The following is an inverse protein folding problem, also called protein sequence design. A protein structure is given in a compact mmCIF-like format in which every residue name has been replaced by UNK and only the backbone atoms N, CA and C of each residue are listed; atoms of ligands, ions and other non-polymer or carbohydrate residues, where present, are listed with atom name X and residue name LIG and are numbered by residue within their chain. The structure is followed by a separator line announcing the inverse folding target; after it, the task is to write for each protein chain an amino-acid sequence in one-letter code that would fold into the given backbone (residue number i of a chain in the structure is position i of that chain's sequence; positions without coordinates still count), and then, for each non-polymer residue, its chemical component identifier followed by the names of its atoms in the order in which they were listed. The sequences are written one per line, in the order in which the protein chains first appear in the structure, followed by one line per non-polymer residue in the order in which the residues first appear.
data_IF_476548067817
#
_entry.id   IF_476548067817
#
_cell.length_a   1.000
_cell.length_b   1.000
_cell.length_c   1.000
_cell.angle_alpha   90.00
_cell.angle_beta   90.00
_cell.angle_gamma   90.00
#
_symmetry.space_group_name_H-M   'P 1'
#
loop_
_entity.id
_entity.type
_entity.pdbx_description
1 polymer ?
#
# COMPACT_ATOMS: atom_id res chain seq x y z
N UNK A 1 -4.16 15.02 7.52
CA UNK A 1 -4.35 13.72 7.95
C UNK A 1 -5.98 13.22 7.50
N UNK A 2 -6.35 12.49 6.75
CA UNK A 2 -7.72 11.67 6.45
C UNK A 2 -8.40 11.44 7.56
N UNK A 3 -9.48 12.56 7.76
CA UNK A 3 -10.07 11.91 8.19
C UNK A 3 -10.99 10.81 8.75
N UNK A 4 -10.74 9.73 7.46
CA UNK A 4 -11.79 8.50 7.81
C UNK A 4 -10.08 7.69 7.79
N UNK A 5 -9.95 6.48 8.32
CA UNK A 5 -8.69 5.57 8.40
C UNK A 5 -9.28 3.91 8.43
N UNK A 6 -10.30 3.99 7.55
CA UNK A 6 -10.74 2.18 7.78
C UNK A 6 -10.60 1.57 6.98
N UNK A 7 -10.17 1.89 5.86
CA UNK A 7 -9.38 0.70 4.14
C UNK A 7 -8.79 1.51 3.52
N UNK A 8 -7.49 1.46 3.26
CA UNK A 8 -6.99 1.60 2.41
C UNK A 8 -6.10 0.74 1.68
N UNK A 9 -5.97 1.07 0.59
CA UNK A 9 -5.46 0.08 -0.75
C UNK A 9 -3.91 0.59 -1.29
N UNK A 10 -2.96 0.04 -0.69
CA UNK A 10 -1.72 0.39 -1.80
C UNK A 10 -1.08 -0.83 -2.56
N UNK A 11 -0.42 -0.49 -3.82
CA UNK A 11 -0.47 -1.73 -4.50
C UNK A 11 1.35 -1.25 -5.84
N UNK A 12 1.43 -2.30 -6.45
CA UNK A 12 2.53 -1.72 -7.22
C UNK A 12 2.39 -2.92 -8.56
N UNK A 13 2.26 -2.35 -9.51
CA UNK A 13 2.17 -2.78 -10.52
C UNK A 13 3.48 -2.83 -11.36
N UNK A 14 4.13 -3.82 -11.82
CA UNK A 14 5.17 -4.79 -12.53
C UNK A 14 4.90 -5.07 -14.09
N UNK A 15 5.73 -4.67 -14.65
CA UNK A 15 5.79 -5.24 -16.15
C UNK A 15 5.82 -7.05 -16.57
N UNK A 16 4.75 -7.84 -16.42
CA UNK A 16 5.15 -8.99 -16.53
C UNK A 16 5.91 -9.91 -17.83
N UNK A 17 5.92 -9.02 -19.00
CA UNK A 17 6.67 -9.56 -19.74
C UNK A 17 8.29 -9.51 -19.44
N UNK A 18 9.03 -9.16 -18.55
CA UNK A 18 10.01 -8.50 -17.96
C UNK A 18 10.58 -8.96 -16.44
N UNK A 19 9.31 -8.94 -15.46
CA UNK A 19 9.46 -9.26 -14.46
C UNK A 19 8.29 -9.81 -13.71
N UNK A 20 8.70 -11.35 -13.21
CA UNK A 20 7.79 -11.76 -12.33
C UNK A 20 7.49 -11.63 -10.92
N UNK A 21 6.84 -11.86 -9.80
CA UNK A 21 6.66 -11.83 -8.33
C UNK A 21 7.51 -12.93 -7.92
N UNK A 22 8.49 -12.72 -7.08
CA UNK A 22 9.37 -13.85 -6.61
C UNK A 22 9.09 -14.41 -5.01
N UNK A 23 8.22 -13.60 -4.68
CA UNK A 23 7.63 -14.10 -3.12
C UNK A 23 8.62 -12.84 -1.83
N UNK A 24 8.28 -13.36 -0.96
CA UNK A 24 8.69 -11.80 0.22
C UNK A 24 8.57 -10.57 0.45
N UNK A 25 7.41 -10.33 -0.46
CA UNK A 25 6.40 -8.87 -0.15
C UNK A 25 5.77 -8.63 1.00
N UNK A 26 6.01 -7.63 1.80
CA UNK A 26 5.69 -7.18 2.73
C UNK A 26 5.28 -5.51 2.98
N UNK A 27 4.14 -5.18 3.91
CA UNK A 27 3.76 -4.53 3.97
C UNK A 27 3.97 -3.38 5.24
N UNK A 28 4.33 -2.12 5.22
CA UNK A 28 4.82 -1.46 6.48
C UNK A 28 3.60 -0.42 6.28
N UNK A 29 3.83 0.06 7.64
CA UNK A 29 2.80 1.58 8.17
C UNK A 29 3.97 2.11 9.45
N UNK A 30 4.55 3.26 9.60
CA UNK A 30 4.78 3.55 10.39
C UNK A 30 3.47 4.88 10.52
N UNK A 31 3.94 5.29 12.21
CA UNK A 31 3.31 6.64 12.37
C UNK A 31 3.71 7.49 13.37
N UNK A 32 3.39 8.70 13.77
CA UNK A 32 4.00 9.63 14.88
C UNK A 32 2.43 10.38 15.34
N UNK A 33 2.74 9.72 17.19
CA UNK A 33 1.81 10.24 18.02
C UNK A 33 1.82 11.32 18.45
N UNK A 34 1.29 12.36 18.64
CA UNK A 34 1.72 13.87 19.11
C UNK A 34 0.66 13.68 20.73
N UNK A 35 1.04 13.27 21.86
CA UNK A 35 0.45 13.88 22.85
C UNK A 35 -0.05 15.34 23.32
N UNK A 36 -0.68 15.77 23.21
CA UNK A 36 -1.37 16.91 23.87
C UNK A 36 -1.25 17.44 25.50
N UNK A 37 -1.08 16.46 26.30
CA UNK A 37 -1.07 16.50 28.11
C UNK A 37 0.21 17.26 27.91
N UNK A 38 1.63 16.27 27.64
CA UNK A 38 2.84 16.00 27.40
C UNK A 38 3.79 16.84 26.39
N UNK A 39 3.14 17.21 25.47
CA UNK A 39 3.74 18.06 24.41
C UNK A 39 4.68 17.24 23.93
N UNK A 40 4.54 15.72 23.99
CA UNK A 40 5.91 14.96 23.36
C UNK A 40 5.50 13.91 21.88
N UNK A 41 5.88 13.59 21.13
CA UNK A 41 5.92 12.62 20.37
C UNK A 41 6.27 11.25 20.78
N UNK A 42 5.82 10.47 20.07
CA UNK A 42 5.98 8.76 20.25
C UNK A 42 5.64 8.48 18.29
N UNK A 43 6.93 7.48 18.01
CA UNK A 43 6.08 6.89 16.91
C UNK A 43 6.12 5.41 17.21
N UNK A 44 5.33 5.14 16.15
CA UNK A 44 4.82 3.37 16.29
C UNK A 44 4.97 2.67 14.85
N UNK A 45 5.23 1.29 14.30
CA UNK A 45 4.99 0.56 13.36
C UNK A 45 3.88 -0.26 13.22
N UNK A 46 3.32 -1.11 12.36
CA UNK A 46 3.01 -2.41 12.02
C UNK A 46 3.57 -2.87 10.71
N UNK A 47 3.60 -4.07 10.27
CA UNK A 47 4.30 -4.82 9.43
C UNK A 47 3.05 -6.11 9.35
N UNK A 48 2.72 -5.87 7.89
CA UNK A 48 2.29 -6.56 7.46
C UNK A 48 2.79 -8.11 6.68
N UNK A 49 2.70 -9.26 6.65
CA UNK A 49 3.63 -10.09 5.77
C UNK A 49 2.42 -10.58 4.86
N UNK A 50 3.15 -11.57 3.92
CA UNK A 50 2.62 -11.90 2.59
C UNK A 50 1.42 -13.09 2.91
N UNK A 51 1.80 -13.66 4.45
CA UNK A 51 0.64 -14.73 5.06
C UNK A 51 -0.70 -13.85 5.46
N UNK A 52 -0.86 -12.95 5.47
CA UNK A 52 -2.02 -11.92 6.28
C UNK A 52 -3.12 -12.15 4.72
N UNK A 53 -4.20 -12.33 5.26
CA UNK A 53 -5.31 -12.19 4.05
C UNK A 53 -5.88 -11.11 3.48
N UNK A 54 -4.57 -9.72 3.82
CA UNK A 54 -4.65 -8.27 3.34
C UNK A 54 -4.34 -7.93 2.01
N UNK A 55 -2.97 -9.42 1.90
CA UNK A 55 -2.63 -9.23 0.55
C UNK A 55 -3.09 -10.14 -0.43
N UNK A 56 -3.02 -9.38 -1.94
CA UNK A 56 -3.70 -9.79 -3.04
C UNK A 56 -2.75 -9.98 -3.69
N UNK A 57 -1.74 -10.92 -4.43
CA UNK A 57 -0.69 -11.80 -5.18
C UNK A 57 -1.42 -11.36 -6.58
N UNK A 58 -0.83 -11.11 -7.69
CA UNK A 58 -1.43 -11.06 -8.88
C UNK A 58 -0.36 -11.48 -10.05
N UNK A 59 -0.48 -11.43 -11.15
CA UNK A 59 0.59 -12.56 -12.11
C UNK A 59 1.31 -10.72 -12.44
N UNK A 60 1.01 -10.08 -12.09
CA UNK A 60 1.52 -8.93 -12.28
C UNK A 60 1.96 -7.59 -11.52
N UNK A 61 1.20 -7.71 -10.84
CA UNK A 61 0.97 -6.70 -9.38
C UNK A 61 0.75 -7.48 -8.40
N UNK A 62 1.29 -6.44 -7.03
CA UNK A 62 0.54 -6.69 -5.65
C UNK A 62 -0.27 -5.62 -5.38
N UNK A 63 -1.14 -5.95 -4.36
CA UNK A 63 -1.90 -5.35 -3.36
C UNK A 63 -1.64 -5.46 -1.88
N UNK A 64 -1.94 -4.59 -1.01
CA UNK A 64 -1.93 -5.13 0.43
C UNK A 64 -3.35 -3.62 0.98
N UNK A 65 -4.56 -4.71 1.35
CA UNK A 65 -5.56 -4.03 2.14
C UNK A 65 -5.39 -3.22 3.72
N UNK A 66 -5.18 -2.17 3.78
CA UNK A 66 -4.59 -1.85 5.38
C UNK A 66 -5.96 -1.00 6.27
N UNK A 67 -5.41 -1.00 7.24
CA UNK A 67 -6.87 -0.03 8.46
C UNK A 67 -5.56 0.91 8.65
N UNK A 68 -6.03 2.50 8.40
CA UNK A 68 -4.23 3.36 8.94
C UNK A 68 -4.36 3.20 10.28
N UNK A 69 -3.29 3.91 11.35
CA UNK A 69 -3.56 3.86 12.52
C UNK A 69 -4.54 5.13 13.44
N UNK A 70 -5.76 4.77 13.86
CA UNK A 70 -5.94 5.78 14.87
C UNK A 70 -5.79 6.34 15.55
N UNK A 71 -6.43 7.26 16.01
CA UNK A 71 -6.05 7.80 17.19
C UNK A 71 -5.94 7.41 18.54
N UNK A 72 -5.10 6.94 19.58
CA UNK A 72 -5.65 6.03 20.62
C UNK A 72 -6.57 6.95 20.90
N UNK A 73 -6.55 7.90 21.76
CA UNK A 73 -7.80 9.43 22.85
C UNK A 73 -7.60 10.35 22.50
N UNK A 74 -8.61 11.04 22.84
CA UNK A 74 -8.88 12.51 22.83
C UNK A 74 -7.50 13.27 22.82
N UNK A 75 -6.47 12.65 23.26
CA UNK A 75 -5.06 13.69 23.58
C UNK A 75 -4.21 13.20 23.03
N UNK A 76 -4.47 12.20 22.56
CA UNK A 76 -3.21 11.60 21.44
C UNK A 76 -4.08 10.89 19.99
N UNK A 77 -3.46 11.93 19.68
CA UNK A 77 -3.51 12.45 17.58
C UNK A 77 -2.46 11.94 16.87
N UNK A 78 -2.81 10.98 15.95
CA UNK A 78 -1.94 10.34 14.98
C UNK A 78 -1.55 11.92 14.24
N UNK A 79 -0.21 12.33 13.91
CA UNK A 79 -0.05 13.50 13.48
C UNK A 79 0.56 12.97 11.64
N UNK A 80 1.10 12.30 11.90
CA UNK A 80 1.89 11.57 10.36
C UNK A 80 1.74 10.07 9.85
N UNK A 81 1.32 9.79 8.76
CA UNK A 81 1.13 8.44 8.50
C UNK A 81 2.04 8.01 7.70
N UNK A 82 3.02 7.11 7.20
CA UNK A 82 3.96 6.68 6.31
C UNK A 82 3.20 5.12 5.78
N UNK A 83 2.84 4.84 4.68
CA UNK A 83 2.72 3.55 4.03
C UNK A 83 3.84 2.64 2.79
N UNK A 84 4.55 1.67 3.46
CA UNK A 84 5.12 1.34 2.25
C UNK A 84 5.03 -0.34 2.07
N UNK A 85 5.23 -0.23 0.76
CA UNK A 85 5.05 -1.39 0.39
C UNK A 85 6.51 -1.94 -0.46
N UNK A 86 6.96 -3.52 -0.05
CA UNK A 86 8.08 -4.01 -0.72
C UNK A 86 7.79 -5.31 -1.12
N UNK A 87 8.50 -5.47 -2.07
CA UNK A 87 8.22 -6.72 -3.05
C UNK A 87 9.32 -6.82 -4.10
N UNK A 88 9.36 -8.15 -4.02
CA UNK A 88 10.50 -9.23 -4.29
C UNK A 88 10.58 -9.20 -6.28
N UNK A 89 11.23 -9.13 -7.25
CA UNK A 89 11.06 -8.99 -8.00
C UNK A 89 12.04 -10.72 -8.88
N UNK A 90 11.65 -11.51 -9.98
CA UNK A 90 12.59 -11.80 -10.84
C UNK A 90 12.78 -11.57 -12.32
N UNK A 91 13.39 -11.65 -12.80
CA UNK A 91 13.53 -11.20 -14.46
C UNK A 91 12.75 -12.92 -15.33
N UNK A 92 12.27 -12.87 -15.82
CA UNK A 92 11.20 -13.36 -16.84
C UNK A 92 12.12 -14.37 -17.89
N UNK A 93 13.53 -13.62 -17.63
CA UNK A 93 14.11 -14.10 -19.56
C UNK A 93 16.38 -13.53 -18.60
N UNK A 94 16.44 -13.01 -20.13
CA UNK A 94 17.57 -12.19 -19.53
C UNK A 94 17.49 -11.11 -18.53
N UNK A 95 18.64 -10.65 -17.44
CA UNK A 95 18.56 -9.26 -16.77
C UNK A 95 17.87 -8.04 -17.83
N UNK A 96 16.67 -7.59 -17.30
CA UNK A 96 16.36 -6.55 -18.00
C UNK A 96 16.72 -5.33 -17.28
N UNK A 97 17.33 -4.04 -18.35
CA UNK A 97 18.01 -3.35 -17.75
C UNK A 97 17.22 -1.91 -17.00
N UNK A 98 16.09 -2.28 -17.04
CA UNK A 98 14.82 -1.29 -16.20
C UNK A 98 14.22 -2.34 -15.66
N UNK A 99 13.70 -1.88 -14.34
CA UNK A 99 12.50 -2.75 -13.46
C UNK A 99 11.40 -1.28 -13.19
N UNK A 100 10.29 -1.36 -14.07
CA UNK A 100 9.50 -0.41 -14.30
C UNK A 100 8.11 -0.77 -13.22
N UNK A 101 7.85 0.31 -12.29
CA UNK A 101 7.09 -0.09 -11.13
C UNK A 101 5.82 1.08 -11.20
N UNK A 102 4.48 0.63 -11.38
CA UNK A 102 3.88 1.42 -11.36
C UNK A 102 2.69 1.58 -9.89
N UNK A 103 3.18 2.29 -8.95
CA UNK A 103 2.17 2.77 -7.62
C UNK A 103 1.20 2.94 -7.23
N UNK A 104 0.05 2.48 -6.78
CA UNK A 104 -1.05 3.07 -6.55
C UNK A 104 -1.67 3.09 -5.36
N UNK A 105 -2.69 4.05 -5.13
CA UNK A 105 -3.18 4.12 -3.53
C UNK A 105 -4.39 4.75 -3.74
N UNK A 106 -5.53 3.87 -3.06
CA UNK A 106 -6.74 4.18 -2.83
C UNK A 106 -7.20 4.37 -1.24
N UNK A 107 -8.11 5.54 -1.21
CA UNK A 107 -8.25 5.98 0.41
C UNK A 107 -9.51 6.08 0.26
N UNK A 108 -10.03 4.94 0.88
CA UNK A 108 -11.64 4.92 1.05
C UNK A 108 -12.11 6.40 2.12
N UNK A 109 -13.31 7.30 1.20
CA UNK A 109 -13.73 8.28 1.98
C UNK A 109 -14.85 8.22 2.55
N UNK A 110 -15.94 7.03 2.53
CA UNK A 110 -16.79 6.35 3.38
C UNK A 110 -16.63 6.35 4.94
N UNK A 111 -17.32 6.79 6.13
CA UNK A 111 -16.77 6.50 7.43
C UNK A 111 -17.38 5.08 7.80
N UNK A 112 -17.74 4.49 6.75
CA UNK A 112 -18.33 2.66 6.92
C UNK A 112 -17.32 1.86 6.25
N UNK A 113 -17.14 0.87 6.90
CA UNK A 113 -16.11 0.40 6.34
C UNK A 113 -16.25 -0.51 5.56
N UNK A 114 -15.36 -0.60 4.43
CA UNK A 114 -15.97 -1.27 2.93
C UNK A 114 -14.73 -2.72 2.82
N UNK A 115 -14.73 -3.73 2.59
CA UNK A 115 -14.53 -4.60 2.25
C UNK A 115 -14.15 -4.71 0.60
N UNK A 116 -12.94 -4.04 0.24
CA UNK A 116 -13.35 -4.05 -1.82
C UNK A 116 -12.77 -5.13 -1.66
N UNK A 117 -13.30 -5.38 -3.11
CA UNK A 117 -12.45 -6.74 -3.95
C UNK A 117 -11.54 -6.20 -4.63
N UNK A 118 -10.20 -6.28 -4.75
CA UNK A 118 -8.50 -5.84 -5.77
C UNK A 118 -8.89 -6.61 -7.33
N UNK A 119 -9.47 -6.14 -7.93
CA UNK A 119 -9.00 -6.74 -9.67
C UNK A 119 -7.22 -5.97 -10.77
N UNK A 120 -6.50 -6.99 -11.02
CA UNK A 120 -5.27 -6.79 -11.72
C UNK A 120 -5.95 -6.41 -12.91
N UNK A 121 -5.23 -5.64 -13.50
CA UNK A 121 -6.26 -4.98 -15.14
C UNK A 121 -5.18 -5.50 -16.14
N UNK A 122 -4.32 -5.93 -15.60
CA UNK A 122 -3.09 -6.55 -16.77
C UNK A 122 -2.08 -5.78 -17.51
N UNK A 123 -2.07 -4.51 -17.00
CA UNK A 123 -1.58 -3.57 -17.46
C UNK A 123 -0.67 -2.69 -16.62
N UNK A 124 -0.14 -3.67 -15.37
CA UNK A 124 0.65 -3.08 -13.90
C UNK A 124 -0.23 -2.24 -13.08
N UNK A 125 -1.38 -2.50 -13.38
CA UNK A 125 -2.42 -2.11 -12.02
C UNK A 125 -2.96 -2.82 -11.34
N UNK A 126 -3.68 -2.36 -10.58
CA UNK A 126 -5.29 -2.41 -9.87
C UNK A 126 -6.74 -2.01 -9.95
N UNK A 127 -7.49 -2.70 -9.94
CA UNK A 127 -9.04 -1.71 -9.54
C UNK A 127 -9.20 -2.12 -8.91
N UNK A 128 -10.44 -0.95 -7.82
CA UNK A 128 -11.18 -1.92 -6.59
C UNK A 128 -12.61 -1.76 -6.70
N UNK A 129 -13.29 -2.64 -5.90
CA UNK A 129 -14.75 -2.45 -6.27
C UNK A 129 -15.17 -1.47 -5.14
N UNK A 130 -16.76 -0.77 -5.70
CA UNK A 130 -16.87 0.28 -5.30
C UNK A 130 -15.64 1.77 -5.51
N UNK A 131 -15.40 1.81 -6.50
CA UNK A 131 -14.21 2.78 -7.08
C UNK A 131 -14.75 4.31 -6.89
N UNK A 132 -15.83 4.26 -6.64
CA UNK A 132 -16.59 5.74 -6.28
C UNK A 132 -16.25 6.25 -4.97
N UNK A 133 -16.49 5.36 -4.18
CA UNK A 133 -16.01 5.77 -2.76
C UNK A 133 -14.67 5.93 -1.91
N UNK A 134 -13.73 5.92 -3.28
CA UNK A 134 -12.31 5.49 -2.86
C UNK A 134 -11.44 6.70 -3.81
N UNK A 135 -10.59 7.81 -2.94
CA UNK A 135 -10.24 8.80 -4.12
C UNK A 135 -8.37 7.98 -4.00
N UNK A 136 -8.37 8.29 -5.36
CA UNK A 136 -7.28 7.52 -6.31
C UNK A 136 -5.82 8.23 -6.33
N UNK A 137 -4.84 8.00 -6.10
CA UNK A 137 -3.56 8.52 -6.42
C UNK A 137 -2.39 7.40 -7.29
N UNK A 138 -1.39 8.26 -7.76
CA UNK A 138 -0.94 7.09 -8.95
C UNK A 138 0.49 7.93 -8.99
N UNK A 139 1.46 6.85 -8.91
CA UNK A 139 2.73 7.13 -9.26
C UNK A 139 3.39 6.01 -10.55
N UNK A 140 4.90 6.56 -10.86
CA UNK A 140 4.83 5.61 -11.98
C UNK A 140 6.86 5.93 -11.59
N UNK A 141 7.73 4.79 -11.54
CA UNK A 141 9.16 5.00 -11.23
C UNK A 141 9.31 4.09 -12.14
N UNK A 142 10.97 4.44 -12.58
CA UNK A 142 11.42 3.29 -13.45
C UNK A 142 12.88 3.57 -12.60
N UNK A 143 13.49 1.99 -12.28
CA UNK A 143 14.77 1.61 -12.14
C UNK A 143 15.64 0.72 -12.88
N UNK A 144 17.12 1.42 -12.58
CA UNK A 144 18.22 1.12 -13.63
C UNK A 144 18.59 -0.30 -12.61
N UNK A 145 18.38 -1.13 -13.51
CA UNK A 145 18.86 -2.94 -12.81
C UNK A 145 20.59 -2.50 -13.47
N UNK A 146 21.53 -3.74 -12.05
CA UNK A 146 22.72 -3.54 -12.34
C UNK A 146 22.97 -4.32 -13.05
#
# INVERSE_FOLDING_TARGET
MPSNRKTDVIGVGINNAQWRPAGGEYGKQTWTIFNTKTNTNTTGSSTYNSSSNKWKCGKDAYALKMNLKDNPSSNKKVTNIKLYMYYTVTPTGSLPKWLDAYGQYSHQETKTEISPTINFDGTGGFTISNSTKFSHSYVTASLKTK
#
